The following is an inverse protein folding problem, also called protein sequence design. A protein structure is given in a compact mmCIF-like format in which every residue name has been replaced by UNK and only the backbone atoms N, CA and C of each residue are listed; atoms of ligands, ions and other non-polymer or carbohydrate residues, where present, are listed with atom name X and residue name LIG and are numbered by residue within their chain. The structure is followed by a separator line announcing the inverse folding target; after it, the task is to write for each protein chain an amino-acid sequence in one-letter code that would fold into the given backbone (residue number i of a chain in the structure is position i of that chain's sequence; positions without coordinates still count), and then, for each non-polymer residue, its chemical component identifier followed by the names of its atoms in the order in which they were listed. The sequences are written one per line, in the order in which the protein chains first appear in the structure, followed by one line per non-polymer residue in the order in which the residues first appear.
data_IF_345029630503
#
_entry.id   IF_345029630503
#
_cell.length_a   1.000
_cell.length_b   1.000
_cell.length_c   1.000
_cell.angle_alpha   90.00
_cell.angle_beta   90.00
_cell.angle_gamma   90.00
#
_symmetry.space_group_name_H-M   'P 1'
#
loop_
_entity.id
_entity.type
_entity.pdbx_description
1 polymer ?
#
# COMPACT_ATOMS: atom_id res chain seq x y z
N UNK A 1 -18.72 -17.13 7.86
CA UNK A 1 -17.74 -18.06 6.98
C UNK A 1 -18.48 -17.61 5.85
N UNK A 2 -18.04 -16.20 5.16
CA UNK A 2 -18.72 -15.76 4.23
C UNK A 2 -18.81 -16.19 2.54
N UNK A 3 -18.96 -16.20 1.96
CA UNK A 3 -18.80 -17.41 0.10
C UNK A 3 -18.64 -16.37 -0.50
N UNK A 4 -18.43 -15.22 -0.46
CA UNK A 4 -18.09 -13.81 -1.46
C UNK A 4 -16.03 -14.00 -1.63
N UNK A 5 -15.95 -14.22 0.02
CA UNK A 5 -14.15 -14.19 -0.31
C UNK A 5 -13.30 -15.07 -0.43
N UNK A 6 -14.41 -16.03 -0.82
CA UNK A 6 -13.82 -17.90 -1.78
C UNK A 6 -13.66 -17.16 -2.76
N UNK A 7 -14.54 -16.65 -4.08
CA UNK A 7 -15.11 -16.54 -4.93
C UNK A 7 -14.10 -15.03 -5.27
N UNK A 8 -13.59 -14.24 -4.79
CA UNK A 8 -12.43 -13.28 -5.20
C UNK A 8 -11.00 -13.89 -5.54
N UNK A 9 -10.68 -14.56 -4.55
CA UNK A 9 -9.97 -15.42 -5.06
C UNK A 9 -9.49 -16.42 -5.89
N UNK A 10 -10.51 -16.18 -6.89
CA UNK A 10 -10.50 -17.35 -7.83
C UNK A 10 -10.26 -15.97 -9.51
N UNK A 11 -11.29 -15.16 -9.04
CA UNK A 11 -10.93 -14.13 -10.16
C UNK A 11 -9.61 -13.01 -10.18
N UNK A 12 -8.54 -13.55 -9.30
CA UNK A 12 -6.96 -12.95 -9.83
C UNK A 12 -7.06 -11.36 -9.37
N UNK A 13 -8.24 -11.04 -9.06
CA UNK A 13 -7.84 -9.40 -8.93
C UNK A 13 -7.11 -8.95 -7.40
N UNK A 14 -6.57 -8.45 -6.99
CA UNK A 14 -5.32 -7.46 -6.02
C UNK A 14 -6.77 -7.09 -5.09
N UNK A 15 -6.69 -7.31 -3.83
CA UNK A 15 -7.51 -6.85 -2.75
C UNK A 15 -7.65 -5.37 -2.55
N UNK A 16 -8.76 -4.32 -3.01
CA UNK A 16 -8.19 -3.06 -2.59
C UNK A 16 -7.62 -2.69 -1.61
N UNK A 17 -6.97 -1.66 -1.50
CA UNK A 17 -6.42 -1.07 -0.28
C UNK A 17 -7.57 -0.24 0.24
N UNK A 18 -7.83 -0.05 0.96
CA UNK A 18 -9.03 0.79 1.96
C UNK A 18 -8.16 1.73 2.47
N UNK A 19 -8.88 2.80 2.89
CA UNK A 19 -8.05 4.09 3.47
C UNK A 19 -7.56 3.26 5.01
N UNK A 20 -6.62 4.05 5.48
CA UNK A 20 -6.27 3.76 6.81
C UNK A 20 -7.27 3.94 7.95
N UNK A 21 -7.21 2.73 9.13
CA UNK A 21 -7.95 2.25 9.94
C UNK A 21 -9.43 2.14 9.64
N UNK A 22 -9.52 1.31 8.36
CA UNK A 22 -10.87 0.54 7.97
C UNK A 22 -10.91 -0.19 8.86
N UNK A 23 -12.22 -0.75 8.79
CA UNK A 23 -12.43 -2.29 9.14
C UNK A 23 -12.54 -3.34 8.46
N UNK A 24 -12.23 -4.84 8.80
CA UNK A 24 -11.32 -5.48 8.17
C UNK A 24 -13.26 -5.62 6.97
N UNK A 25 -12.75 -6.14 5.46
CA UNK A 25 -13.43 -5.98 4.44
C UNK A 25 -14.67 -5.97 4.66
N UNK A 26 -14.82 -7.13 5.20
CA UNK A 26 -16.27 -7.85 4.99
C UNK A 26 -17.47 -7.07 6.14
N UNK A 27 -16.76 -6.09 7.42
CA UNK A 27 -17.41 -4.95 8.09
C UNK A 27 -17.28 -4.19 7.40
N UNK A 28 -16.45 -3.55 6.75
CA UNK A 28 -16.32 -2.15 6.02
C UNK A 28 -17.71 -2.08 4.95
N UNK A 29 -17.49 -3.47 4.38
CA UNK A 29 -18.70 -2.95 2.80
C UNK A 29 -19.98 -2.93 3.32
N UNK A 30 -20.10 -3.31 4.56
CA UNK A 30 -21.71 -3.18 4.95
C UNK A 30 -21.90 -1.75 6.22
N UNK A 31 -20.94 -1.11 6.34
CA UNK A 31 -20.48 0.08 6.98
C UNK A 31 -20.42 1.59 5.68
N UNK A 32 -20.04 1.27 4.81
CA UNK A 32 -19.34 2.24 3.84
C UNK A 32 -20.61 2.07 2.56
N UNK A 33 -21.23 3.15 2.50
CA UNK A 33 -21.87 3.45 1.76
C UNK A 33 -22.03 4.75 0.50
N UNK A 34 -20.42 4.80 -0.03
CA UNK A 34 -19.94 5.58 -0.79
C UNK A 34 -20.26 7.13 -0.40
N UNK A 35 -20.35 7.34 -0.06
CA UNK A 35 -20.84 9.16 0.67
C UNK A 35 -19.77 9.97 0.26
N UNK A 36 -18.61 9.72 -0.31
CA UNK A 36 -16.69 10.27 -0.62
C UNK A 36 -16.87 11.39 0.83
N UNK A 37 -17.33 11.25 1.80
CA UNK A 37 -16.66 11.93 2.48
C UNK A 37 -15.68 12.00 2.70
N UNK A 38 -14.76 10.92 3.26
CA UNK A 38 -13.31 10.65 3.47
C UNK A 38 -12.62 11.13 2.00
N UNK A 39 -13.45 11.02 0.64
CA UNK A 39 -12.30 11.74 -0.35
C UNK A 39 -12.10 13.51 -0.48
N UNK A 40 -12.99 13.78 0.17
CA UNK A 40 -13.73 15.46 0.28
C UNK A 40 -11.93 16.00 1.53
N UNK A 41 -11.95 15.19 2.49
CA UNK A 41 -11.32 15.14 3.78
C UNK A 41 -9.83 15.14 3.25
N UNK A 42 -9.57 14.10 2.41
CA UNK A 42 -7.82 13.54 2.57
C UNK A 42 -7.26 14.62 1.66
N UNK A 43 -6.17 15.63 2.43
CA UNK A 43 -5.66 16.19 1.86
C UNK A 43 -4.65 15.82 0.89
N UNK A 44 -4.39 15.03 1.24
CA UNK A 44 -3.38 14.64 -0.13
C UNK A 44 -4.30 14.16 -1.34
N UNK A 45 -5.41 13.69 -1.18
CA UNK A 45 -6.27 13.54 -2.92
C UNK A 45 -5.73 11.80 -3.31
N UNK A 46 -5.53 11.45 -2.14
CA UNK A 46 -5.26 9.75 -2.69
C UNK A 46 -6.32 8.67 -2.39
N UNK A 47 -7.90 9.18 -1.14
CA UNK A 47 -8.61 8.53 -1.77
C UNK A 47 -9.67 8.99 -2.58
N UNK A 48 -10.39 7.76 -3.18
CA UNK A 48 -11.17 7.50 -4.16
C UNK A 48 -12.39 6.57 -3.97
N UNK A 49 -13.44 6.65 -4.81
CA UNK A 49 -14.59 5.65 -4.45
C UNK A 49 -14.04 4.37 -5.94
N UNK A 50 -14.16 3.75 -5.29
CA UNK A 50 -13.66 2.33 -6.40
C UNK A 50 -15.27 2.20 -7.58
N UNK A 51 -14.83 1.24 -8.35
CA UNK A 51 -16.39 0.79 -9.35
C UNK A 51 -17.18 0.15 -8.65
N UNK A 52 -17.13 -0.15 -7.39
CA UNK A 52 -18.39 -0.91 -6.28
C UNK A 52 -18.83 0.24 -5.33
N UNK A 53 -18.69 1.44 -5.38
CA UNK A 53 -18.86 2.46 -4.60
C UNK A 53 -18.17 2.79 -3.05
N UNK A 54 -17.05 2.21 -3.10
CA UNK A 54 -16.40 1.82 -1.44
C UNK A 54 -15.15 2.59 -1.60
N UNK A 55 -14.81 3.29 -0.53
CA UNK A 55 -13.47 3.98 -0.42
C UNK A 55 -12.31 3.09 -0.90
N UNK A 56 -11.64 3.92 -1.92
CA UNK A 56 -10.14 2.93 -1.51
C UNK A 56 -9.04 4.04 -1.65
N UNK A 57 -7.56 3.70 -1.52
CA UNK A 57 -6.76 4.67 -1.40
C UNK A 57 -6.15 4.21 -2.88
N UNK A 58 -5.58 5.31 -3.72
CA UNK A 58 -4.17 5.27 -5.08
C UNK A 58 -3.67 5.97 -4.69
N UNK A 59 -2.39 5.56 -5.23
CA UNK A 59 -0.85 6.30 -5.01
C UNK A 59 -0.58 7.19 -6.02
N UNK A 60 -1.08 7.29 -6.58
CA UNK A 60 -0.91 7.35 -8.58
C UNK A 60 -0.50 9.33 -8.09
N UNK A 61 -1.07 9.84 -7.49
CA UNK A 61 -0.65 11.09 -7.37
C UNK A 61 0.12 11.45 -5.80
N UNK A 62 1.05 10.91 -4.96
CA UNK A 62 1.22 10.97 -3.60
C UNK A 62 1.11 9.89 -2.51
N UNK A 63 1.47 9.87 -1.17
CA UNK A 63 1.66 9.19 -0.59
C UNK A 63 0.54 9.24 0.72
N UNK A 64 0.36 8.76 1.80
CA UNK A 64 -0.65 8.67 2.94
C UNK A 64 0.16 9.20 4.22
N UNK A 65 -0.42 10.52 4.81
CA UNK A 65 0.61 11.13 5.63
C UNK A 65 0.11 10.44 7.25
N UNK A 66 -1.08 10.00 7.12
CA UNK A 66 -1.64 9.07 8.08
C UNK A 66 -1.92 9.95 9.46
N UNK A 67 -2.95 11.20 9.22
CA UNK A 67 -3.26 12.19 8.99
C UNK A 67 -5.30 11.95 10.17
N UNK A 68 -5.46 10.68 9.78
CA UNK A 68 -7.06 10.56 10.12
C UNK A 68 -7.63 11.40 9.92
N UNK A 69 -7.77 12.02 8.88
CA UNK A 69 -8.60 12.58 8.45
C UNK A 69 -9.76 11.90 7.91
N UNK A 70 -9.81 10.89 7.05
CA UNK A 70 -10.67 10.23 6.20
C UNK A 70 -11.65 9.42 7.15
N UNK A 71 -10.62 8.96 8.37
CA UNK A 71 -11.85 8.05 9.27
C UNK A 71 -12.09 9.09 10.11
N UNK A 72 -12.02 10.20 10.47
CA UNK A 72 -12.60 11.38 11.15
C UNK A 72 -13.95 12.22 10.44
N UNK A 73 -13.57 12.37 9.27
CA UNK A 73 -15.04 12.53 8.51
C UNK A 73 -16.12 11.41 8.23
N UNK A 74 -15.70 10.43 8.56
CA UNK A 74 -16.50 9.15 8.63
C UNK A 74 -17.49 9.21 9.59
N UNK A 75 -19.19 9.72 9.50
CA UNK A 75 -20.46 9.44 10.15
C UNK A 75 -20.90 7.86 10.30
N UNK A 76 -20.37 6.72 9.22
CA UNK A 76 -21.03 5.75 9.37
C UNK A 76 -20.32 4.45 9.84
N UNK A 77 -19.06 4.46 10.77
CA UNK A 77 -18.60 3.79 11.43
C UNK A 77 -17.70 2.84 10.87
N UNK A 78 -17.35 3.22 9.59
CA UNK A 78 -16.43 2.31 8.20
C UNK A 78 -14.73 1.69 8.78
N UNK A 79 -14.79 2.63 10.09
CA UNK A 79 -13.33 3.09 10.44
C UNK A 79 -13.21 2.22 12.43
N UNK A 80 -11.98 1.89 12.56
CA UNK A 80 -12.15 1.88 13.95
C UNK A 80 -12.02 3.20 14.81
N UNK A 81 -12.86 3.28 16.16
CA UNK A 81 -12.85 4.37 16.60
C UNK A 81 -11.54 4.02 17.92
N UNK A 82 -10.65 3.54 17.86
CA UNK A 82 -9.80 3.54 19.05
C UNK A 82 -8.09 3.65 17.93
N UNK A 83 -8.23 4.35 17.38
CA UNK A 83 -6.96 4.40 15.92
C UNK A 83 -5.85 4.76 16.55
N UNK A 84 -5.63 5.45 17.60
CA UNK A 84 -4.48 5.58 18.49
C UNK A 84 -3.44 4.52 19.17
N UNK A 85 -4.66 3.71 19.20
CA UNK A 85 -3.64 2.16 19.65
C UNK A 85 -3.61 1.17 18.86
N UNK A 86 -3.72 1.50 17.24
CA UNK A 86 -3.62 0.54 16.53
C UNK A 86 -2.79 0.79 14.99
N UNK A 87 -2.28 -0.19 14.20
CA UNK A 87 -1.93 0.17 13.20
C UNK A 87 -2.78 0.56 12.01
N UNK A 88 -2.15 1.60 11.30
CA UNK A 88 -3.60 2.06 10.32
C UNK A 88 -3.59 1.40 9.24
N UNK A 89 -3.00 0.34 9.19
CA UNK A 89 -3.18 -0.86 8.15
C UNK A 89 -1.85 -1.88 8.26
N UNK A 90 -1.91 -3.22 7.53
CA UNK A 90 -1.04 -3.98 7.42
C UNK A 90 -0.45 -4.23 6.09
N UNK A 91 -0.59 -2.73 5.04
CA UNK A 91 0.30 -2.80 3.91
C UNK A 91 1.47 -2.43 3.79
N UNK A 92 2.21 -2.76 2.62
CA UNK A 92 3.74 -2.65 2.54
C UNK A 92 3.57 -2.26 0.64
N UNK A 93 5.15 -2.09 0.55
CA UNK A 93 5.05 -1.60 -0.54
C UNK A 93 6.30 -2.91 -1.37
N UNK A 94 5.64 -2.96 -2.59
CA UNK A 94 6.56 -4.46 -3.62
C UNK A 94 7.34 -3.76 -5.05
N UNK A 95 7.89 -4.43 -5.19
CA UNK A 95 8.66 -3.77 -6.30
C UNK A 95 8.42 -4.75 -7.42
N UNK A 96 8.21 -4.44 -8.63
CA UNK A 96 8.00 -5.45 -9.68
C UNK A 96 9.27 -5.29 -10.42
N UNK A 97 9.35 -6.35 -11.07
CA UNK A 97 10.43 -6.60 -11.59
C UNK A 97 11.03 -5.93 -13.39
N UNK A 98 9.99 -5.21 -13.49
CA UNK A 98 10.09 -3.75 -14.44
C UNK A 98 10.90 -2.73 -13.83
N UNK A 99 11.07 -3.13 -12.55
CA UNK A 99 12.27 -1.51 -11.75
C UNK A 99 13.71 -1.41 -12.88
N UNK A 100 13.68 -0.07 -12.58
CA UNK A 100 15.08 0.25 -13.56
C UNK A 100 16.23 -0.21 -13.19
N UNK A 101 16.04 -0.57 -11.60
CA UNK A 101 17.51 -0.69 -11.25
C UNK A 101 18.14 -2.28 -11.00
N UNK A 102 16.70 -2.96 -11.33
CA UNK A 102 16.33 -4.20 -11.78
C UNK A 102 17.01 -4.82 -12.87
N UNK A 103 17.08 -3.65 -14.05
CA UNK A 103 17.53 -3.40 -15.37
C UNK A 103 18.95 -3.04 -15.55
N UNK A 104 19.73 -2.64 -14.14
CA UNK A 104 21.11 -2.40 -14.17
C UNK A 104 20.73 -0.71 -14.91
N UNK A 105 19.78 0.17 -14.63
CA UNK A 105 19.62 1.53 -14.83
C UNK A 105 19.81 2.62 -13.46
N UNK A 106 20.72 2.73 -13.31
CA UNK A 106 20.45 3.49 -11.87
C UNK A 106 19.33 4.51 -12.24
N UNK A 107 18.68 4.33 -10.61
CA UNK A 107 17.33 4.93 -10.18
C UNK A 107 17.20 5.11 -8.98
N UNK A 108 17.11 6.36 -8.10
CA UNK A 108 16.68 5.87 -6.69
C UNK A 108 15.74 6.90 -6.45
N UNK A 109 14.76 7.01 -6.78
CA UNK A 109 13.60 7.97 -6.71
C UNK A 109 12.74 7.82 -6.07
N UNK A 110 12.44 6.11 -5.84
CA UNK A 110 11.74 5.43 -4.16
C UNK A 110 12.40 5.82 -2.74
N UNK A 111 13.91 6.05 -3.11
CA UNK A 111 14.66 5.83 -1.84
C UNK A 111 14.45 7.29 -1.38
N UNK A 112 14.67 8.41 -1.98
CA UNK A 112 14.24 9.95 -1.56
C UNK A 112 12.75 10.16 -1.12
N UNK A 113 11.81 9.48 -1.87
CA UNK A 113 10.49 9.37 -1.38
C UNK A 113 10.28 8.63 0.03
N UNK A 114 11.26 7.76 0.42
CA UNK A 114 11.21 7.05 1.59
C UNK A 114 11.15 7.63 2.45
N UNK A 115 10.81 8.32 3.91
CA UNK A 115 11.38 8.85 5.07
C UNK A 115 11.28 7.96 5.75
N UNK A 116 10.90 6.99 5.99
CA UNK A 116 10.86 5.33 6.90
C UNK A 116 11.94 5.01 6.35
N UNK A 117 12.54 5.13 5.31
CA UNK A 117 14.28 4.31 5.19
C UNK A 117 13.63 2.84 4.32
N UNK A 118 13.00 2.74 3.98
CA UNK A 118 12.45 1.28 4.02
C UNK A 118 12.70 0.15 2.80
N UNK A 119 13.61 0.57 1.96
CA UNK A 119 13.92 0.55 0.39
C UNK A 119 15.71 0.46 0.74
N UNK A 120 16.20 -0.90 0.35
CA UNK A 120 17.39 -1.20 0.51
C UNK A 120 17.83 -1.39 -1.19
N UNK A 121 18.82 -1.16 -1.49
CA UNK A 121 19.52 -1.43 -2.80
C UNK A 121 20.61 -2.47 -2.58
N UNK A 122 20.41 -3.90 -2.79
CA UNK A 122 21.53 -5.15 -2.31
C UNK A 122 22.22 -4.91 -3.89
N UNK A 123 23.26 -4.39 -3.79
CA UNK A 123 24.61 -4.36 -5.33
C UNK A 123 25.01 -5.89 -4.81
N UNK A 124 24.71 -5.97 -6.61
CA UNK A 124 25.29 -7.62 -6.75
C UNK A 124 26.35 -7.53 -7.51
N UNK A 125 27.77 -8.26 -6.85
CA UNK A 125 28.94 -8.67 -7.99
C UNK A 125 28.53 -8.88 -9.61
N UNK A 126 29.34 -7.94 -9.95
CA UNK A 126 29.01 -7.98 -11.26
C UNK A 126 27.42 -8.20 -12.12
N UNK A 127 26.37 -7.65 -11.07
CA UNK A 127 25.14 -7.49 -11.71
C UNK A 127 23.94 -6.58 -11.27
N UNK A 128 22.73 -6.92 -11.99
CA UNK A 128 22.22 -5.70 -11.83
C UNK A 128 21.93 -5.45 -9.87
N UNK A 129 21.59 -4.40 -9.62
CA UNK A 129 21.02 -4.16 -8.22
C UNK A 129 19.89 -4.77 -7.77
N UNK A 130 19.52 -5.68 -6.55
CA UNK A 130 18.22 -5.74 -6.52
C UNK A 130 17.59 -4.76 -5.43
N UNK A 131 16.81 -4.03 -5.93
CA UNK A 131 15.65 -3.76 -4.84
C UNK A 131 15.15 -4.30 -4.05
N UNK A 132 14.69 -4.10 -2.38
CA UNK A 132 14.09 -4.76 -1.77
C UNK A 132 13.30 -3.90 -0.71
N UNK A 133 12.34 -4.17 -0.31
CA UNK A 133 11.54 -3.46 0.93
C UNK A 133 11.56 -4.52 2.13
N UNK A 134 12.22 -3.54 3.06
CA UNK A 134 12.02 -4.02 4.58
C UNK A 134 10.30 -3.99 5.34
N UNK A 135 10.10 -4.92 5.48
CA UNK A 135 8.39 -4.69 5.94
C UNK A 135 8.16 -4.15 6.96
N UNK A 136 9.84 -4.47 8.08
CA UNK A 136 9.76 -4.38 9.54
C UNK A 136 9.50 -2.39 9.77
N UNK A 137 10.22 -1.63 8.21
CA UNK A 137 10.14 -0.35 8.67
C UNK A 137 9.13 0.24 7.98
N UNK A 138 8.65 -0.35 6.46
CA UNK A 138 7.63 -0.06 5.53
C UNK A 138 6.51 -0.14 6.12
N UNK A 139 5.94 1.31 6.49
CA UNK A 139 4.38 1.65 6.95
C UNK A 139 3.30 1.55 5.80
N UNK A 140 3.62 1.34 4.40
CA UNK A 140 2.77 0.83 3.13
C UNK A 140 2.41 2.72 2.92
N UNK A 141 2.69 3.77 3.15
CA UNK A 141 2.10 4.95 3.05
C UNK A 141 1.88 5.26 1.37
N UNK A 142 2.82 4.49 1.05
CA UNK A 142 2.55 4.61 -0.89
C UNK A 142 3.69 5.90 -1.50
N UNK A 143 4.48 6.10 -0.55
CA UNK A 143 5.14 7.82 -1.05
C UNK A 143 6.37 7.52 -2.49
N UNK A 144 6.48 6.35 -2.05
CA UNK A 144 7.20 6.08 -3.01
C UNK A 144 6.51 5.80 -4.26
N UNK A 145 5.29 5.38 -4.69
CA UNK A 145 4.55 4.97 -5.73
C UNK A 145 4.39 5.86 -6.71
N UNK A 146 4.45 7.58 -6.84
CA UNK A 146 4.22 8.52 -7.41
C UNK A 146 5.64 8.87 -8.32
N UNK A 147 6.65 9.02 -7.02
CA UNK A 147 7.50 9.38 -8.23
C UNK A 147 8.54 8.06 -8.58
N UNK A 148 7.73 6.73 -9.14
CA UNK A 148 8.48 5.97 -9.58
C UNK A 148 8.05 5.77 -11.28
N UNK A 149 9.21 5.90 -12.18
CA UNK A 149 8.81 6.79 -13.39
C UNK A 149 8.85 5.54 -14.76
N UNK A 150 8.62 4.36 -13.78
CA UNK A 150 7.91 3.14 -14.41
C UNK A 150 7.20 2.73 -14.03
N UNK A 151 6.88 3.11 -12.76
CA UNK A 151 5.62 2.28 -12.22
C UNK A 151 5.84 1.23 -11.84
N UNK A 152 7.02 0.61 -11.12
CA UNK A 152 7.42 -0.86 -10.77
C UNK A 152 6.99 -0.88 -9.27
N UNK A 153 6.50 0.21 -8.60
CA UNK A 153 6.36 0.35 -7.07
C UNK A 153 4.77 0.28 -7.02
N UNK A 154 4.44 -0.58 -5.59
CA UNK A 154 2.80 -0.69 -5.37
C UNK A 154 2.58 -1.09 -3.78
N UNK A 155 1.25 -0.79 -3.18
CA UNK A 155 1.60 -1.22 -1.71
C UNK A 155 0.05 -1.91 -1.96
N UNK A 156 0.49 -3.13 -1.03
CA UNK A 156 -0.57 -4.07 -0.95
C UNK A 156 -1.09 -4.74 0.49
N UNK A 157 -2.08 -5.14 1.03
CA UNK A 157 -2.36 -5.31 2.33
C UNK A 157 -1.96 -6.71 2.01
N UNK A 158 -1.27 -7.19 3.29
CA UNK A 158 -1.07 -8.76 3.28
C UNK A 158 0.46 -8.74 2.59
N UNK A 159 1.38 -8.17 2.04
CA UNK A 159 2.45 -8.59 1.48
C UNK A 159 3.49 -9.52 2.46
N UNK A 160 3.05 -10.58 2.84
CA UNK A 160 3.80 -11.73 3.04
C UNK A 160 3.56 -12.85 1.84
N UNK A 161 4.37 -12.19 0.98
CA UNK A 161 5.42 -13.23 0.25
C UNK A 161 6.79 -12.82 0.23
N UNK A 162 7.26 -13.79 1.76
CA UNK A 162 8.36 -14.32 1.45
C UNK A 162 9.08 -14.67 0.66
N UNK A 163 10.15 -13.96 -0.10
CA UNK A 163 11.24 -14.56 -0.91
C UNK A 163 11.89 -13.89 0.14
N UNK A 164 12.70 -15.25 0.46
CA UNK A 164 13.83 -15.51 1.30
C UNK A 164 15.20 -14.80 0.88
N UNK A 165 15.35 -13.40 1.75
CA UNK A 165 17.07 -13.27 0.90
C UNK A 165 18.27 -14.64 0.75
N UNK A 166 18.54 -14.98 -0.28
CA UNK A 166 19.24 -15.91 -0.29
C UNK A 166 20.42 -16.03 0.76
N UNK A 167 20.31 -16.20 1.70
CA UNK A 167 21.24 -16.83 2.95
C UNK A 167 21.91 -17.77 2.08
N UNK A 168 23.34 -17.72 1.47
CA UNK A 168 24.12 -18.66 0.97
C UNK A 168 25.27 -17.68 0.35
N UNK A 169 26.34 -18.30 0.88
CA UNK A 169 27.41 -18.81 0.42
C UNK A 169 29.07 -17.79 0.21
N UNK A 170 29.02 -16.91 1.61
CA UNK A 170 30.56 -17.42 2.02
C UNK A 170 30.91 -17.19 3.21
#
# INVERSE_FOLDING_TARGET
MDRRSFFRRLAGRPEPLRPPFALPEAEFVEACNGCSDCVKACPEGIVRIDSLGFAEVDFASGGCTFCDACAQSCGRGAFYQQRAARAPWDAKALVAENCLEHKGVACRACESACEAAAIVFCRRPCGATRVVINERTCTGCGACVAPCPVQALAVRVGANQYQPVLEGQR
#
